data_IF_121288875568
#
_entry.id   IF_121288875568
#
_cell.length_a   1.000
_cell.length_b   1.000
_cell.length_c   1.000
_cell.angle_alpha   90.00
_cell.angle_beta   90.00
_cell.angle_gamma   90.00
#
_symmetry.space_group_name_H-M   'P 1'
#
loop_
_entity.id
_entity.type
_entity.pdbx_description
1 polymer ?
#
# COMPACT_ATOMS: atom_id res chain seq x y z
N UNK A 1 7.85 12.08 -8.71
CA UNK A 1 8.43 11.23 -7.83
C UNK A 1 8.01 10.71 -6.94
N UNK A 2 8.45 9.69 -6.19
CA UNK A 2 7.86 8.26 -5.45
C UNK A 2 7.88 8.89 -3.83
N UNK A 3 6.38 8.35 -3.70
CA UNK A 3 6.35 8.25 -2.14
C UNK A 3 6.14 6.75 -1.68
N UNK A 4 6.75 6.69 -0.83
CA UNK A 4 6.21 5.81 0.25
C UNK A 4 5.15 5.39 1.33
N UNK A 5 4.09 4.61 0.71
CA UNK A 5 3.18 4.80 1.96
C UNK A 5 3.19 3.69 2.83
N UNK A 6 3.02 3.74 4.26
CA UNK A 6 3.27 2.65 4.55
C UNK A 6 1.99 2.83 5.86
N UNK A 7 1.37 1.60 5.67
CA UNK A 7 0.32 1.59 6.86
C UNK A 7 0.21 0.34 7.62
N UNK A 8 -0.27 0.47 9.30
CA UNK A 8 0.04 -0.17 10.20
C UNK A 8 -1.47 -0.31 10.31
N UNK A 9 -1.91 -1.66 10.35
CA UNK A 9 -3.58 -2.62 10.03
C UNK A 9 -3.21 -2.71 12.04
N UNK A 10 -5.08 -2.03 12.47
CA UNK A 10 -5.40 -2.55 13.70
C UNK A 10 -5.21 -3.62 14.14
N UNK A 11 -4.94 -4.18 15.35
CA UNK A 11 -5.20 -5.65 15.78
C UNK A 11 -6.38 -6.46 15.37
N UNK A 12 -6.96 -5.89 15.13
CA UNK A 12 -8.42 -6.51 15.20
C UNK A 12 -8.91 -6.35 13.56
N UNK A 13 -8.14 -5.95 13.11
CA UNK A 13 -8.53 -4.99 11.21
C UNK A 13 -8.81 -6.28 10.40
N UNK A 14 -8.30 -7.55 10.59
CA UNK A 14 -8.75 -8.54 9.84
C UNK A 14 -9.91 -8.71 8.98
N UNK A 15 -11.32 -8.79 10.12
CA UNK A 15 -12.53 -8.56 9.38
C UNK A 15 -13.24 -7.39 8.76
N UNK A 16 -12.29 -6.48 8.53
CA UNK A 16 -12.46 -5.10 7.54
C UNK A 16 -11.30 -5.62 6.60
N UNK A 17 -10.67 -5.89 6.37
CA UNK A 17 -9.94 -6.36 5.55
C UNK A 17 -10.32 -6.93 4.48
N UNK A 18 -11.12 -8.41 4.71
CA UNK A 18 -11.80 -9.21 4.50
C UNK A 18 -13.07 -8.58 3.83
N UNK A 19 -13.91 -7.74 4.59
CA UNK A 19 -15.00 -7.17 3.62
C UNK A 19 -14.72 -6.13 3.01
N UNK A 20 -13.49 -5.64 2.90
CA UNK A 20 -13.34 -4.17 1.75
C UNK A 20 -12.16 -4.86 0.48
N UNK A 21 -11.16 -6.10 0.55
CA UNK A 21 -10.79 -6.54 -0.65
C UNK A 21 -10.90 -6.50 -1.80
N UNK A 22 -12.03 -7.07 -2.19
CA UNK A 22 -12.28 -6.87 -3.64
C UNK A 22 -12.60 -5.34 -3.93
N UNK A 23 -12.87 -4.53 -3.01
CA UNK A 23 -13.36 -3.35 -3.34
C UNK A 23 -11.64 -2.57 -3.45
N UNK A 24 -10.83 -2.24 -2.32
CA UNK A 24 -9.54 -2.62 -2.73
C UNK A 24 -8.71 -2.72 -3.99
N UNK A 25 -8.96 -4.13 -4.07
CA UNK A 25 -8.03 -4.36 -5.60
C UNK A 25 -8.95 -3.37 -6.54
N UNK A 26 -10.21 -3.44 -6.52
CA UNK A 26 -10.79 -2.81 -7.87
C UNK A 26 -10.03 -1.17 -7.92
N UNK A 27 -10.03 -0.48 -6.51
CA UNK A 27 -9.38 0.79 -6.36
C UNK A 27 -8.22 0.85 -7.20
N UNK A 28 -7.02 -0.24 -6.61
CA UNK A 28 -5.91 -0.10 -7.44
C UNK A 28 -5.97 -0.38 -8.65
N UNK A 29 -6.65 -0.82 -8.78
CA UNK A 29 -6.80 -1.13 -10.63
C UNK A 29 -7.15 -0.53 -11.61
N UNK A 30 -8.17 0.30 -10.72
CA UNK A 30 -8.89 1.51 -11.81
C UNK A 30 -7.95 2.98 -11.49
N UNK A 31 -6.93 2.84 -10.78
CA UNK A 31 -6.25 3.95 -10.42
C UNK A 31 -5.46 4.73 -11.54
N UNK A 32 -5.17 5.94 -11.57
CA UNK A 32 -4.41 6.55 -12.58
C UNK A 32 -2.97 6.77 -12.00
N UNK A 33 -3.06 6.51 -10.69
CA UNK A 33 -1.51 6.69 -10.43
C UNK A 33 -0.56 5.69 -10.69
N UNK A 34 0.68 6.38 -10.87
CA UNK A 34 1.69 4.69 -11.27
C UNK A 34 2.25 4.54 -10.01
N UNK A 35 1.20 3.52 -9.48
CA UNK A 35 1.75 2.45 -8.27
C UNK A 35 3.06 1.39 -9.13
N UNK A 36 3.89 1.97 -8.53
CA UNK A 36 5.38 1.11 -8.51
C UNK A 36 5.71 -0.95 -7.68
N UNK A 37 4.81 -0.42 -6.73
CA UNK A 37 4.99 -1.42 -5.57
C UNK A 37 3.17 -1.23 -5.05
N UNK A 38 3.48 -2.45 -4.63
CA UNK A 38 2.20 -2.30 -3.70
C UNK A 38 2.06 -4.09 -2.80
N UNK A 39 1.46 -3.82 -1.66
CA UNK A 39 1.43 -5.53 -1.20
C UNK A 39 1.10 -5.31 0.69
N UNK A 40 0.54 -5.92 0.92
CA UNK A 40 0.37 -6.54 2.10
C UNK A 40 1.76 -6.42 2.84
N UNK A 41 1.87 -6.04 4.47
CA UNK A 41 3.10 -6.25 5.20
C UNK A 41 2.38 -7.52 5.94
N UNK A 42 3.27 -8.84 6.08
CA UNK A 42 2.86 -9.62 7.05
C UNK A 42 3.87 -10.30 8.18
N UNK A 43 3.14 -11.26 8.98
CA UNK A 43 4.39 -11.40 10.13
C UNK A 43 5.23 -12.47 9.70
N UNK A 44 6.19 -12.43 10.36
CA UNK A 44 7.87 -13.41 10.22
C UNK A 44 7.59 -14.87 9.77
N UNK A 45 6.14 -15.59 10.00
CA UNK A 45 5.37 -16.49 9.02
C UNK A 45 5.12 -16.59 7.74
N UNK A 46 4.89 -15.11 7.64
CA UNK A 46 4.01 -14.91 6.16
C UNK A 46 2.59 -15.41 6.15
N UNK A 47 1.69 -15.10 7.68
CA UNK A 47 0.15 -15.80 7.55
C UNK A 47 -0.29 -14.51 7.76
N UNK A 48 -0.12 -13.55 8.84
CA UNK A 48 -0.69 -12.40 9.40
C UNK A 48 -0.73 -11.63 8.64
N UNK A 49 -1.44 -10.98 8.23
CA UNK A 49 -1.66 -9.75 7.38
C UNK A 49 -1.39 -8.55 8.60
N UNK A 50 -0.51 -7.42 8.61
CA UNK A 50 -0.06 -6.52 9.55
C UNK A 50 -0.42 -5.12 9.20
N UNK A 51 -0.38 -4.82 7.86
CA UNK A 51 -0.29 -3.51 7.12
C UNK A 51 -0.64 -3.25 5.55
N UNK A 52 0.01 -2.60 5.25
CA UNK A 52 0.12 -2.36 3.54
C UNK A 52 1.56 -1.47 3.37
N UNK A 53 1.95 -1.59 1.95
CA UNK A 53 2.73 -0.63 1.66
C UNK A 53 2.91 -0.50 0.51
N UNK A 54 2.54 0.96 -0.39
CA UNK A 54 2.96 1.14 -1.50
C UNK A 54 3.92 2.59 -1.71
N UNK A 55 4.89 2.19 -3.10
CA UNK A 55 5.50 3.04 -3.71
C UNK A 55 4.73 3.83 -4.67
N UNK A 56 4.60 5.29 -4.83
CA UNK A 56 3.49 5.60 -6.03
C UNK A 56 4.31 6.64 -6.77
N UNK A 57 4.14 6.67 -7.82
CA UNK A 57 5.10 7.76 -8.81
C UNK A 57 3.76 8.92 -8.63
N UNK A 58 3.97 9.89 -8.31
CA UNK A 58 2.85 11.23 -8.32
C UNK A 58 3.77 12.40 -8.32
N UNK A 59 2.86 13.59 -8.75
CA UNK A 59 3.60 14.77 -8.96
C UNK A 59 3.84 15.31 -7.52
N UNK A 60 2.89 14.97 -6.27
CA UNK A 60 2.98 16.09 -5.15
C UNK A 60 2.71 15.01 -4.05
N UNK A 61 3.47 15.38 -2.54
CA UNK A 61 3.06 15.08 -1.59
C UNK A 61 1.65 14.90 -1.48
N UNK A 62 0.97 15.75 -2.07
CA UNK A 62 -0.88 15.75 -1.89
C UNK A 62 -1.55 14.28 -2.80
N UNK A 63 -0.91 14.78 -3.54
CA UNK A 63 -1.04 13.64 -4.26
C UNK A 63 -1.07 12.19 -3.84
N UNK A 64 -0.07 11.86 -3.26
CA UNK A 64 0.38 10.85 -2.53
C UNK A 64 -0.78 10.41 -1.43
N UNK A 65 -1.22 11.48 -0.79
CA UNK A 65 -2.47 11.47 0.14
C UNK A 65 -3.74 11.33 -0.15
N UNK A 66 -3.99 11.87 -1.42
CA UNK A 66 -5.51 11.76 -2.13
C UNK A 66 -5.24 10.30 -2.24
N UNK A 67 -4.41 9.38 -3.12
CA UNK A 67 -4.54 8.20 -3.43
C UNK A 67 -5.00 7.33 -2.07
N UNK A 68 -3.85 7.31 -0.91
CA UNK A 68 -3.98 6.54 0.61
C UNK A 68 -5.75 6.68 0.99
N UNK A 69 -5.73 7.80 0.61
CA UNK A 69 -7.37 8.65 1.40
C UNK A 69 -8.69 7.67 0.60
N UNK A 70 -8.38 7.24 -0.71
CA UNK A 70 -9.53 7.08 -1.61
C UNK A 70 -9.47 5.45 -1.71
N UNK A 71 -8.57 4.81 -0.87
CA UNK A 71 -8.40 3.47 -1.04
C UNK A 71 -9.58 3.06 -0.27
N UNK A 72 -10.62 2.11 -0.59
CA UNK A 72 -11.43 1.31 0.78
C UNK A 72 -10.72 1.18 2.03
N UNK A 73 -9.75 0.68 2.31
CA UNK A 73 -9.08 -0.02 3.45
C UNK A 73 -8.82 1.05 4.40
N UNK A 74 -8.32 2.45 3.82
CA UNK A 74 -8.07 3.21 4.40
C UNK A 74 -9.76 4.41 4.74
N UNK A 75 -10.65 4.39 3.85
CA UNK A 75 -11.95 4.78 4.18
C UNK A 75 -12.66 4.23 5.22
N UNK A 76 -12.45 2.98 5.32
CA UNK A 76 -13.44 2.00 6.04
C UNK A 76 -12.17 1.22 7.51
N UNK A 77 -11.23 2.35 7.68
CA UNK A 77 -11.20 2.52 8.70
C UNK A 77 -9.80 1.29 9.13
N UNK A 78 -9.72 0.72 8.24
CA UNK A 78 -8.24 -1.00 8.52
C UNK A 78 -7.48 0.02 9.31
N UNK A 79 -6.65 0.94 8.92
CA UNK A 79 -5.11 1.52 9.48
C UNK A 79 -5.31 1.91 11.01
N UNK A 80 -4.56 2.07 11.85
CA UNK A 80 -4.34 2.59 12.66
C UNK A 80 -3.12 3.75 12.62
N UNK A 81 -2.74 3.32 11.68
CA UNK A 81 -1.55 4.21 11.39
C UNK A 81 -1.22 4.71 9.94
N UNK A 82 -0.61 5.75 9.09
CA UNK A 82 -0.27 5.55 8.03
C UNK A 82 0.92 6.71 7.89
N UNK A 83 2.06 6.41 7.39
CA UNK A 83 3.22 7.22 6.97
C UNK A 83 3.30 7.58 5.40
N UNK A 84 3.78 8.96 5.57
CA UNK A 84 3.50 9.26 3.78
C UNK A 84 5.00 10.01 3.63
N UNK A 85 6.25 9.18 2.77
CA UNK A 85 7.36 9.73 3.22
C UNK A 85 7.88 9.30 1.79
N UNK A 86 8.74 10.60 1.54
CA UNK A 86 9.21 10.55 0.07
C UNK A 86 10.57 9.92 -0.23
N UNK A 87 10.55 9.07 -1.17
CA UNK A 87 11.12 7.82 -1.58
C UNK A 87 12.35 8.30 -2.74
N UNK A 88 13.62 7.82 -2.49
CA UNK A 88 14.87 7.78 -3.73
C UNK A 88 15.26 6.62 -4.34
N UNK A 89 14.61 5.75 -5.48
CA UNK A 89 14.83 4.27 -5.71
C UNK A 89 16.33 5.04 -6.09
N UNK A 90 17.41 4.15 -5.69
CA UNK A 90 18.75 3.48 -5.94
C UNK A 90 19.13 2.72 -6.47
N UNK A 91 17.83 1.71 -6.90
CA UNK A 91 18.23 0.37 -7.58
C UNK A 91 19.49 0.17 -9.08
N UNK A 92 19.27 1.61 -9.25
CA UNK A 92 20.51 1.72 -10.95
C UNK A 92 19.62 0.74 -12.01
N UNK A 93 18.41 0.54 -12.07
CA UNK A 93 17.70 0.01 -13.20
C UNK A 93 18.00 -1.41 -13.11
N UNK A 94 18.66 -2.24 -11.98
CA UNK A 94 18.21 -3.50 -11.28
C UNK A 94 16.82 -4.09 -10.95
N UNK A 95 16.30 -4.80 -11.33
CA UNK A 95 15.25 -5.19 -10.73
C UNK A 95 14.74 -5.00 -9.50
N UNK A 96 13.68 -4.90 -8.64
CA UNK A 96 13.84 -4.53 -7.25
C UNK A 96 13.46 -5.72 -6.75
N UNK A 97 12.34 -7.03 -7.19
CA UNK A 97 12.15 -8.07 -6.74
C UNK A 97 12.41 -8.87 -7.80
N UNK A 98 12.41 -10.54 -7.64
CA UNK A 98 12.18 -11.55 -8.62
C UNK A 98 10.58 -11.69 -8.23
N UNK A 99 9.82 -12.85 -8.89
CA UNK A 99 8.84 -13.43 -8.98
C UNK A 99 8.45 -14.02 -7.73
N UNK A 100 7.41 -13.44 -7.10
CA UNK A 100 6.42 -13.82 -5.62
C UNK A 100 6.68 -15.42 -5.36
N UNK A 101 7.23 -15.83 -4.66
CA UNK A 101 7.57 -16.85 -4.20
C UNK A 101 6.84 -18.05 -3.49
N UNK A 102 5.48 -17.55 -3.28
CA UNK A 102 4.42 -18.17 -2.50
C UNK A 102 3.13 -17.71 -2.64
#
# INVERSE_FOLDING_TARGET
MLFLIHCTQKPDGQAIRDAHYDAHRAYLKASPVDIKLAGPTVDDAGEARTGSVFIVDVPDRAAAIAFSDGDPFTANGLFESRTVTRFLDITRGKPAFGPAKD
#
